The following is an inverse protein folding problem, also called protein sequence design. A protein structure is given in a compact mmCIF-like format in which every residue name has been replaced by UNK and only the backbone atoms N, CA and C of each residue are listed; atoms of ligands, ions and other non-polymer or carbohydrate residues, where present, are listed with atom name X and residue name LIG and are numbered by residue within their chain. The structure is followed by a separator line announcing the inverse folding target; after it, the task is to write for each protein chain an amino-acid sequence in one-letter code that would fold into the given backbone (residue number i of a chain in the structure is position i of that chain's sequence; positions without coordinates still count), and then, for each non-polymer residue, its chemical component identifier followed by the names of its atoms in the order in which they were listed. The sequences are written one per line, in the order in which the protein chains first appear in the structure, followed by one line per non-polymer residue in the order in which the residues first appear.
data_IF_853864014575
#
_entry.id   IF_853864014575
#
_cell.length_a   1.000
_cell.length_b   1.000
_cell.length_c   1.000
_cell.angle_alpha   90.00
_cell.angle_beta   90.00
_cell.angle_gamma   90.00
#
_symmetry.space_group_name_H-M   'P 1'
#
loop_
_entity.id
_entity.type
_entity.pdbx_description
1 polymer ?
#
# COMPACT_ATOMS: atom_id res chain seq x y z
N UNK A 1 6.27 -4.38 -3.09
CA UNK A 1 5.78 -5.59 -3.11
C UNK A 1 6.52 -5.80 -5.01
N UNK A 2 6.23 -5.55 -5.82
CA UNK A 2 6.18 -5.39 -7.36
C UNK A 2 7.71 -5.73 -7.73
N UNK A 3 8.50 -4.33 -6.89
CA UNK A 3 9.98 -4.53 -7.18
C UNK A 3 10.30 -5.42 -6.57
N UNK A 4 10.30 -6.01 -5.36
CA UNK A 4 10.84 -6.88 -4.85
C UNK A 4 11.02 -7.96 -5.73
N UNK A 5 9.71 -8.74 -6.04
CA UNK A 5 9.43 -9.49 -6.65
C UNK A 5 10.27 -9.64 -7.97
N UNK A 6 10.29 -8.56 -8.62
CA UNK A 6 10.69 -8.43 -9.87
C UNK A 6 12.48 -8.47 -9.80
N UNK A 7 12.95 -8.19 -8.68
CA UNK A 7 14.52 -8.00 -8.12
C UNK A 7 14.69 -9.85 -8.35
N UNK A 8 14.02 -10.40 -7.36
CA UNK A 8 14.03 -11.32 -6.73
C UNK A 8 14.43 -12.47 -8.16
N UNK A 9 12.87 -12.31 -8.92
CA UNK A 9 12.65 -13.29 -10.49
C UNK A 9 13.90 -13.46 -10.79
N UNK A 10 15.03 -12.12 -11.28
CA UNK A 10 16.25 -11.90 -11.95
C UNK A 10 17.41 -12.80 -11.04
N UNK A 11 17.21 -13.10 -10.09
CA UNK A 11 18.43 -14.01 -9.56
C UNK A 11 18.57 -13.19 -8.26
N UNK A 12 18.49 -11.92 -8.14
CA UNK A 12 18.92 -10.99 -6.77
C UNK A 12 18.46 -11.31 -5.40
N UNK A 13 19.55 -11.12 -4.62
CA UNK A 13 18.77 -11.70 -2.87
C UNK A 13 18.49 -10.42 -2.36
N UNK A 14 17.57 -10.21 -2.55
CA UNK A 14 16.42 -9.11 -1.52
C UNK A 14 16.02 -9.12 0.06
N UNK A 15 16.12 -8.06 0.30
CA UNK A 15 15.30 -8.28 1.70
C UNK A 15 14.49 -6.97 2.19
N UNK A 16 13.56 -6.77 2.35
CA UNK A 16 12.52 -5.30 2.81
C UNK A 16 12.84 -4.94 4.21
N UNK A 17 13.29 -3.30 4.63
CA UNK A 17 13.08 -3.05 5.89
C UNK A 17 11.53 -2.51 6.06
N UNK A 18 11.03 -2.55 6.64
CA UNK A 18 9.91 -1.65 7.36
C UNK A 18 9.94 -1.12 8.71
N UNK A 19 9.16 -0.11 9.17
CA UNK A 19 9.43 0.21 10.34
C UNK A 19 8.30 -0.44 11.50
N UNK A 20 7.48 -1.21 11.07
CA UNK A 20 6.51 -1.70 11.97
C UNK A 20 5.55 -0.85 12.49
N UNK A 21 5.56 -0.05 12.30
CA UNK A 21 4.59 0.87 12.69
C UNK A 21 3.07 0.47 13.37
N UNK A 22 2.92 0.75 14.50
CA UNK A 22 1.90 0.43 15.01
C UNK A 22 1.94 -1.28 16.00
N UNK A 23 3.22 -1.68 15.56
CA UNK A 23 4.19 -3.12 15.86
C UNK A 23 4.83 -3.63 17.28
N UNK A 24 4.45 -4.41 18.06
CA UNK A 24 4.96 -4.20 19.07
C UNK A 24 6.21 -5.10 19.12
N UNK A 25 6.62 -5.44 17.99
CA UNK A 25 8.04 -6.32 17.99
C UNK A 25 9.50 -5.11 18.73
N UNK A 26 10.43 -5.63 19.23
CA UNK A 26 11.68 -5.22 19.59
C UNK A 26 12.30 -4.14 18.52
N UNK A 27 13.45 -4.27 19.08
CA UNK A 27 14.25 -3.24 18.37
C UNK A 27 14.59 -3.60 16.74
N UNK A 28 14.58 -4.85 16.66
CA UNK A 28 14.98 -5.81 15.15
C UNK A 28 14.39 -6.81 15.30
N UNK A 29 13.12 -7.41 14.37
CA UNK A 29 12.45 -8.37 14.40
C UNK A 29 12.39 -8.79 12.63
N UNK A 30 12.74 -10.08 12.37
CA UNK A 30 12.34 -11.01 11.88
C UNK A 30 10.37 -11.29 10.93
N UNK A 31 9.75 -10.68 10.90
CA UNK A 31 8.63 -10.74 10.02
C UNK A 31 8.67 -12.15 9.62
N UNK A 32 9.33 -12.51 8.44
CA UNK A 32 9.77 -13.28 7.40
C UNK A 32 11.26 -13.72 7.08
N UNK A 33 11.42 -14.72 7.05
CA UNK A 33 12.82 -15.42 6.44
C UNK A 33 13.01 -15.43 4.82
N UNK A 34 11.62 -15.20 4.27
CA UNK A 34 11.54 -15.70 2.72
C UNK A 34 11.38 -17.21 2.59
N UNK A 35 10.80 -17.84 3.99
CA UNK A 35 10.15 -19.16 3.78
C UNK A 35 9.29 -19.30 4.51
N UNK A 36 9.27 -19.04 5.97
CA UNK A 36 8.13 -18.81 6.78
C UNK A 36 8.19 -17.20 7.89
N UNK A 37 6.64 -17.40 8.23
CA UNK A 37 6.60 -15.97 8.63
C UNK A 37 6.46 -16.74 10.40
N UNK A 38 7.03 -15.51 10.59
CA UNK A 38 7.16 -15.65 12.56
C UNK A 38 6.87 -15.26 12.98
N UNK A 39 6.07 -13.64 12.76
CA UNK A 39 4.98 -12.66 13.57
C UNK A 39 4.04 -12.47 12.71
N UNK A 40 3.38 -12.38 13.85
CA UNK A 40 1.76 -11.79 13.38
C UNK A 40 1.78 -10.30 12.75
N UNK A 41 0.25 -9.72 12.44
CA UNK A 41 0.15 -8.74 12.18
C UNK A 41 0.37 -7.63 13.38
N UNK A 42 -0.04 -8.70 14.74
CA UNK A 42 0.05 -7.72 15.96
C UNK A 42 1.39 -6.90 16.37
N UNK A 43 2.33 -8.08 15.91
CA UNK A 43 3.40 -7.66 16.50
C UNK A 43 4.56 -6.82 15.73
N UNK A 44 3.88 -7.49 13.91
CA UNK A 44 5.30 -6.38 12.73
C UNK A 44 4.33 -5.48 12.21
N UNK A 45 3.16 -5.13 12.32
CA UNK A 45 2.47 -4.14 11.85
C UNK A 45 1.93 -4.98 10.68
N UNK A 46 0.80 -4.32 10.55
CA UNK A 46 -0.16 -4.61 9.29
C UNK A 46 0.77 -4.98 8.19
N UNK A 47 1.23 -3.66 7.69
CA UNK A 47 2.16 -3.70 6.40
C UNK A 47 3.03 -4.62 5.70
N UNK A 48 4.17 -4.48 7.22
CA UNK A 48 5.26 -6.00 7.32
C UNK A 48 4.36 -7.04 7.32
N UNK A 49 3.60 -7.19 7.84
CA UNK A 49 3.27 -8.80 7.94
C UNK A 49 2.05 -8.81 6.35
N UNK A 50 1.38 -7.82 5.89
CA UNK A 50 1.07 -8.22 4.52
C UNK A 50 2.17 -8.18 3.23
N UNK A 51 3.35 -7.67 3.61
CA UNK A 51 4.32 -7.85 2.27
C UNK A 51 4.65 -9.69 2.92
N UNK A 52 4.84 -9.51 4.13
CA UNK A 52 5.84 -11.00 4.20
C UNK A 52 4.76 -11.95 3.61
N UNK A 53 3.17 -11.96 4.08
CA UNK A 53 2.04 -13.29 3.35
C UNK A 53 2.26 -12.74 2.36
N UNK A 54 2.34 -12.03 1.01
CA UNK A 54 2.38 -11.99 -0.52
C UNK A 54 3.61 -12.01 -0.73
N UNK A 55 4.68 -12.16 -0.43
CA UNK A 55 6.13 -12.11 -0.90
C UNK A 55 6.91 -13.05 -0.56
N UNK A 56 6.00 -14.67 -0.44
CA UNK A 56 6.87 -15.48 0.05
C UNK A 56 8.75 -16.13 0.06
N UNK A 57 8.91 -15.77 -0.84
CA UNK A 57 10.89 -15.51 -0.99
C UNK A 57 11.52 -14.49 -0.92
N UNK A 58 10.94 -13.70 -0.24
CA UNK A 58 12.21 -12.41 -0.01
C UNK A 58 11.53 -12.35 1.54
N UNK A 59 12.80 -11.85 2.89
CA UNK A 59 12.32 -11.44 4.03
C UNK A 59 12.28 -10.30 4.22
N UNK A 60 11.37 -10.18 4.88
CA UNK A 60 10.81 -8.89 5.82
C UNK A 60 11.19 -8.61 7.06
N UNK A 61 12.20 -7.78 7.58
CA UNK A 61 12.58 -7.36 8.64
C UNK A 61 12.08 -6.01 8.78
N UNK A 62 11.27 -6.10 10.12
CA UNK A 62 11.16 -4.44 10.97
C UNK A 62 12.17 -4.12 12.11
N UNK A 63 12.01 -2.79 12.18
CA UNK A 63 13.29 -2.34 13.06
C UNK A 63 13.12 -0.83 13.04
N UNK A 64 12.94 0.08 14.13
CA UNK A 64 13.17 1.59 13.87
C UNK A 64 14.18 2.28 12.89
N UNK A 65 15.52 1.86 13.56
CA UNK A 65 16.84 1.89 13.19
C UNK A 65 17.46 1.32 12.21
N UNK A 66 16.57 2.06 10.67
CA UNK A 66 17.18 1.29 9.54
C UNK A 66 18.46 1.10 9.49
N UNK A 67 19.37 1.65 9.45
CA UNK A 67 20.90 1.55 9.71
C UNK A 67 21.34 0.18 10.54
N UNK A 68 20.59 0.11 11.86
CA UNK A 68 21.07 -1.60 12.19
C UNK A 68 20.17 -2.24 11.87
N UNK A 69 19.12 -2.35 11.44
CA UNK A 69 18.16 -3.21 10.53
C UNK A 69 18.64 -3.72 9.61
N UNK A 70 19.27 -3.13 8.93
CA UNK A 70 20.04 -3.41 7.39
C UNK A 70 21.22 -3.65 7.94
N UNK A 71 22.18 -3.47 8.89
CA UNK A 71 23.01 -4.46 9.11
C UNK A 71 23.26 -5.88 9.55
N UNK A 72 22.09 -5.69 10.42
CA UNK A 72 21.33 -7.16 10.94
C UNK A 72 20.67 -8.17 9.80
N UNK A 73 20.08 -6.93 8.42
CA UNK A 73 19.56 -8.05 7.23
C UNK A 73 21.11 -8.54 6.01
N UNK A 74 22.18 -7.74 6.40
CA UNK A 74 23.41 -8.18 5.83
C UNK A 74 24.00 -9.72 6.40
N UNK A 75 24.25 -9.25 7.98
CA UNK A 75 24.65 -10.44 8.64
C UNK A 75 24.01 -12.09 8.07
N UNK A 76 22.47 -11.34 8.34
CA UNK A 76 21.76 -12.71 8.34
C UNK A 76 21.50 -13.28 7.20
N UNK A 77 20.90 -12.76 5.84
CA UNK A 77 20.68 -13.09 4.92
C UNK A 77 21.73 -12.58 3.65
N UNK A 78 22.90 -12.05 3.97
CA UNK A 78 24.07 -11.60 2.94
C UNK A 78 23.18 -10.98 0.98
N UNK A 79 21.88 -9.93 1.12
CA UNK A 79 21.32 -9.61 0.29
C UNK A 79 22.09 -8.89 -0.24
N UNK A 80 21.93 -9.10 -2.05
CA UNK A 80 22.66 -8.20 -2.94
C UNK A 80 21.64 -6.84 -2.69
N UNK A 81 20.61 -6.80 -2.62
CA UNK A 81 20.11 -5.32 -2.47
C UNK A 81 18.81 -5.35 -1.02
N UNK A 82 18.82 -4.32 -0.77
CA UNK A 82 18.34 -3.96 0.80
C UNK A 82 16.92 -2.79 -0.05
N UNK A 83 15.58 -3.21 0.31
CA UNK A 83 14.52 -2.24 0.16
C UNK A 83 14.13 -1.23 1.39
N UNK A 84 14.27 -0.45 1.66
CA UNK A 84 13.28 0.31 2.44
C UNK A 84 11.69 1.00 2.13
N UNK A 85 10.96 0.65 3.02
CA UNK A 85 9.51 0.80 3.15
C UNK A 85 9.44 1.61 3.68
N UNK A 86 8.62 2.92 3.18
CA UNK A 86 8.32 4.26 3.22
C UNK A 86 10.27 4.82 3.81
N UNK A 87 10.47 4.87 3.08
CA UNK A 87 12.22 5.17 3.15
C UNK A 87 12.55 6.57 3.23
N UNK A 88 11.95 7.12 2.24
CA UNK A 88 11.92 8.74 1.54
C UNK A 88 12.39 9.48 2.67
N UNK A 89 11.89 9.73 3.47
CA UNK A 89 12.15 10.87 4.84
C UNK A 89 12.92 10.26 5.73
N UNK A 90 13.85 8.76 5.67
CA UNK A 90 14.87 8.13 6.64
C UNK A 90 16.00 8.92 5.91
N UNK A 91 16.07 10.04 6.04
CA UNK A 91 17.77 10.94 5.72
C UNK A 91 18.76 10.55 6.22
N UNK A 92 19.03 10.00 7.32
CA UNK A 92 20.05 9.12 7.79
C UNK A 92 20.70 8.12 7.45
N UNK A 93 20.00 7.38 6.88
CA UNK A 93 20.39 6.30 5.90
C UNK A 93 20.66 6.12 4.37
N UNK A 94 21.83 6.51 3.94
CA UNK A 94 22.55 6.74 2.43
C UNK A 94 21.47 5.67 1.92
N UNK A 95 21.24 5.91 0.30
CA UNK A 95 20.68 5.44 -0.40
C UNK A 95 21.03 5.64 -2.05
N UNK A 96 21.33 3.87 -2.51
CA UNK A 96 22.07 4.17 -3.87
C UNK A 96 20.48 4.96 -5.18
N UNK A 97 19.56 4.53 -4.57
CA UNK A 97 18.51 4.69 -5.77
C UNK A 97 17.49 5.83 -4.73
N UNK A 98 16.47 6.60 -5.10
CA UNK A 98 15.83 7.19 -4.42
C UNK A 98 14.02 7.04 -5.27
N UNK A 99 13.18 6.46 -4.85
CA UNK A 99 12.09 6.12 -5.36
C UNK A 99 10.93 6.70 -5.19
N UNK A 100 10.61 8.22 -5.52
CA UNK A 100 9.46 8.74 -5.01
C UNK A 100 8.22 8.01 -5.76
N UNK A 101 7.18 8.02 -4.87
CA UNK A 101 5.62 7.81 -5.03
C UNK A 101 4.73 9.00 -5.20
N UNK A 102 4.27 9.58 -6.26
CA UNK A 102 3.33 10.54 -6.45
C UNK A 102 1.92 9.95 -6.98
N UNK A 103 0.92 10.84 -6.13
CA UNK A 103 -0.34 10.25 -7.07
C UNK A 103 -0.82 11.66 -7.53
N UNK A 104 -1.38 11.17 -8.91
CA UNK A 104 -1.87 12.01 -10.26
C UNK A 104 -2.97 12.67 -9.06
N UNK A 105 -4.05 12.24 -8.33
CA UNK A 105 -5.30 12.66 -8.29
C UNK A 105 -4.73 14.03 -7.06
N UNK A 106 -3.82 13.71 -6.35
CA UNK A 106 -3.71 14.26 -4.99
C UNK A 106 -2.42 15.60 -5.43
N UNK A 107 -1.46 14.92 -5.93
CA UNK A 107 -0.52 16.20 -6.66
C UNK A 107 0.64 15.51 -5.25
N UNK A 108 0.76 17.34 -4.59
CA UNK A 108 1.33 18.26 -3.98
C UNK A 108 0.18 18.71 -3.08
N UNK A 109 -1.12 18.91 -3.39
CA UNK A 109 -1.99 19.23 -2.30
C UNK A 109 -2.30 20.69 -2.51
N UNK A 110 -2.15 21.37 -1.56
CA UNK A 110 -1.64 22.76 -1.64
C UNK A 110 -0.23 23.60 -1.61
N UNK A 111 0.48 22.60 -1.69
CA UNK A 111 1.73 22.70 -1.19
C UNK A 111 2.03 23.03 0.23
N UNK A 112 1.76 23.27 1.03
CA UNK A 112 1.94 22.98 2.70
C UNK A 112 2.43 21.82 2.74
N UNK A 113 2.84 21.67 4.26
CA UNK A 113 3.32 20.94 5.14
C UNK A 113 1.99 20.65 5.87
N UNK A 114 2.21 19.13 6.48
CA UNK A 114 1.02 19.07 7.33
C UNK A 114 1.42 19.74 8.99
N UNK A 115 -0.06 20.09 9.59
CA UNK A 115 -1.11 20.27 9.49
C UNK A 115 -1.77 21.17 8.26
N UNK A 116 -1.05 21.82 7.93
CA UNK A 116 -1.89 23.25 6.53
C UNK A 116 -2.05 22.39 5.52
N UNK A 117 -1.32 21.60 4.86
CA UNK A 117 -1.32 20.35 3.89
C UNK A 117 -1.47 18.82 4.28
N UNK A 118 -0.90 18.57 3.11
CA UNK A 118 -0.72 17.09 2.68
C UNK A 118 0.98 16.42 2.97
N UNK A 119 1.49 17.25 2.65
CA UNK A 119 2.79 17.23 2.47
C UNK A 119 4.20 17.19 3.62
N UNK A 120 4.52 15.73 3.91
CA UNK A 120 5.40 14.99 4.99
C UNK A 120 6.50 16.09 5.15
N UNK A 121 7.31 16.37 3.92
CA UNK A 121 8.26 17.52 3.96
C UNK A 121 7.99 18.22 2.46
N UNK A 122 8.99 19.38 2.74
CA UNK A 122 9.30 20.39 1.56
C UNK A 122 9.41 19.70 0.25
N UNK A 123 8.94 20.04 -0.93
CA UNK A 123 9.14 19.59 -2.00
C UNK A 123 10.76 20.16 -2.34
N UNK A 124 11.41 20.96 -1.90
CA UNK A 124 12.72 20.57 -1.97
C UNK A 124 13.52 19.22 -1.90
N UNK A 125 12.64 18.41 -0.96
CA UNK A 125 12.90 17.09 -1.26
C UNK A 125 12.83 16.22 -2.39
N UNK A 126 12.08 16.73 -3.36
CA UNK A 126 11.87 15.84 -4.66
C UNK A 126 13.61 16.20 -5.16
N UNK A 127 14.24 16.48 -4.76
CA UNK A 127 15.45 16.59 -5.44
C UNK A 127 16.76 15.64 -5.40
N UNK A 128 16.19 14.84 -4.11
CA UNK A 128 16.58 13.55 -3.83
C UNK A 128 16.35 12.61 -4.45
N UNK A 129 14.93 12.12 -5.08
CA UNK A 129 14.43 11.47 -6.13
C UNK A 129 15.41 11.37 -7.18
N UNK A 130 15.57 9.98 -7.62
CA UNK A 130 16.31 9.17 -8.78
C UNK A 130 15.24 9.06 -9.71
N UNK A 131 14.47 8.54 -8.94
CA UNK A 131 13.32 8.25 -10.15
C UNK A 131 11.45 8.86 -9.67
N UNK A 132 10.54 9.06 -9.89
CA UNK A 132 9.27 8.93 -9.84
C UNK A 132 8.37 8.51 -10.56
N UNK A 133 7.42 7.48 -9.38
CA UNK A 133 6.25 6.74 -9.76
C UNK A 133 5.00 7.52 -9.39
N UNK A 134 4.72 7.54 -10.69
CA UNK A 134 3.09 8.27 -10.79
C UNK A 134 2.14 7.57 -10.55
N UNK A 135 1.66 7.73 -9.90
CA UNK A 135 -0.12 6.80 -10.41
C UNK A 135 -0.56 7.93 -10.78
N UNK A 136 -1.55 6.97 -11.77
CA UNK A 136 -2.57 7.77 -12.62
C UNK A 136 -3.71 6.84 -11.99
N UNK A 137 -5.11 7.78 -11.71
CA UNK A 137 -5.95 7.07 -11.63
C UNK A 137 -6.52 6.59 -13.34
N UNK A 138 -7.92 5.44 -13.09
CA UNK A 138 -8.33 5.08 -13.88
C UNK A 138 -9.89 5.78 -14.40
N UNK A 139 -10.00 6.84 -13.31
CA UNK A 139 -11.19 7.61 -13.21
C UNK A 139 -11.10 8.88 -14.18
N UNK A 140 -11.53 8.92 -15.93
CA UNK A 140 -11.58 10.33 -16.56
C UNK A 140 -12.35 11.05 -15.80
N UNK A 141 -11.90 12.06 -15.30
CA UNK A 141 -12.30 13.18 -14.89
C UNK A 141 -11.04 14.52 -15.37
N UNK A 142 -11.16 14.48 -16.66
CA UNK A 142 -10.01 15.37 -17.80
C UNK A 142 -9.64 16.79 -16.93
N UNK A 143 -10.66 17.33 -16.11
CA UNK A 143 -10.15 18.89 -15.30
C UNK A 143 -9.90 19.07 -14.36
N UNK A 144 -9.36 17.86 -13.23
CA UNK A 144 -8.54 17.69 -12.40
C UNK A 144 -7.70 17.66 -12.32
N UNK A 145 -7.30 16.10 -13.64
CA UNK A 145 -5.78 15.91 -14.03
C UNK A 145 -5.13 16.42 -14.79
N UNK A 146 -5.29 17.72 -15.66
CA UNK A 146 -5.20 18.53 -16.53
C UNK A 146 -4.31 19.48 -15.60
N UNK A 147 -5.16 20.32 -14.68
CA UNK A 147 -4.28 21.25 -13.62
C UNK A 147 -3.17 20.59 -12.78
N UNK A 148 -3.74 19.08 -12.66
CA UNK A 148 -2.47 18.37 -11.57
C UNK A 148 -1.40 18.08 -12.15
N UNK A 149 -1.64 17.69 -13.70
CA UNK A 149 -0.63 16.94 -14.22
C UNK A 149 0.42 17.94 -15.22
N UNK A 150 -0.46 19.43 -15.22
CA UNK A 150 0.52 20.13 -15.86
C UNK A 150 1.73 21.12 -14.50
N UNK A 151 1.01 21.16 -12.92
CA UNK A 151 1.59 21.22 -12.13
C UNK A 151 3.03 20.27 -11.53
N UNK A 152 2.40 18.48 -11.68
CA UNK A 152 3.31 18.08 -11.72
C UNK A 152 4.74 18.12 -12.75
N UNK A 153 4.42 17.85 -13.46
CA UNK A 153 5.36 17.88 -14.99
C UNK A 153 6.32 19.40 -14.76
N UNK A 154 6.07 20.68 -14.34
CA UNK A 154 6.98 21.15 -13.82
C UNK A 154 7.48 21.28 -12.72
N UNK A 155 7.41 20.89 -11.95
CA UNK A 155 7.96 20.54 -10.52
C UNK A 155 8.85 19.16 -10.64
N UNK A 156 8.28 18.36 -11.65
CA UNK A 156 9.05 16.86 -11.89
C UNK A 156 10.07 16.85 -13.17
N UNK A 157 10.13 18.09 -13.98
CA UNK A 157 10.57 17.62 -14.89
C UNK A 157 12.09 16.89 -15.51
N UNK A 158 12.37 17.26 -14.23
CA UNK A 158 14.08 17.10 -14.04
C UNK A 158 14.49 15.98 -14.27
N UNK A 159 13.57 14.95 -13.56
CA UNK A 159 12.99 13.32 -13.51
C UNK A 159 12.64 12.54 -14.05
N UNK A 160 13.05 10.95 -14.10
CA UNK A 160 12.20 9.78 -15.09
C UNK A 160 11.16 9.70 -14.40
N UNK A 161 9.91 9.86 -15.00
CA UNK A 161 8.76 9.78 -14.41
C UNK A 161 7.79 8.43 -15.27
N UNK A 162 8.39 7.03 -14.16
CA UNK A 162 6.88 6.30 -14.61
C UNK A 162 5.82 6.46 -14.27
N UNK A 163 4.97 6.63 -15.16
CA UNK A 163 3.28 6.09 -15.06
C UNK A 163 2.84 5.07 -14.16
N UNK A 164 1.98 4.30 -13.38
CA UNK A 164 1.46 3.12 -13.45
C UNK A 164 0.52 3.62 -12.28
N UNK A 165 -0.22 2.56 -13.05
CA UNK A 165 -2.19 2.04 -12.16
C UNK A 165 -2.11 0.62 -11.92
N UNK A 166 -2.76 0.22 -10.84
CA UNK A 166 -3.12 -0.48 -9.77
C UNK A 166 -4.85 -1.20 -10.83
N UNK A 167 -4.04 -2.81 -10.82
CA UNK A 167 -5.12 -3.21 -11.65
C UNK A 167 -5.98 -4.56 -10.60
N UNK A 168 -7.12 -4.53 -10.31
CA UNK A 168 -7.80 -5.68 -9.44
C UNK A 168 -7.41 -6.99 -10.85
N UNK A 169 -6.73 -7.66 -10.19
CA UNK A 169 -6.15 -9.06 -10.46
C UNK A 169 -7.21 -10.42 -10.33
N UNK A 170 -8.29 -10.60 -9.30
CA UNK A 170 -9.42 -11.40 -8.71
C UNK A 170 -9.64 -10.44 -7.59
N UNK A 171 -10.70 -11.26 -7.06
CA UNK A 171 -11.64 -11.59 -5.63
C UNK A 171 -11.10 -12.52 -4.97
N UNK A 172 -10.78 -12.45 -3.45
CA UNK A 172 -10.49 -13.72 -2.64
C UNK A 172 -11.79 -13.80 -1.55
N UNK A 173 -12.29 -15.07 -1.78
CA UNK A 173 -13.32 -15.41 -0.51
C UNK A 173 -12.68 -15.48 0.76
N UNK A 174 -12.92 -15.08 1.72
CA UNK A 174 -12.26 -15.19 3.00
C UNK A 174 -12.82 -16.17 4.27
N UNK A 175 -13.57 -16.67 3.58
CA UNK A 175 -14.11 -18.12 3.69
C UNK A 175 -13.22 -19.37 3.72
N UNK A 176 -13.52 -19.47 2.32
CA UNK A 176 -12.63 -20.68 1.58
C UNK A 176 -11.79 -20.55 0.57
N UNK A 177 -10.76 -18.87 1.43
CA UNK A 177 -9.87 -18.30 0.30
C UNK A 177 -10.17 -18.76 -1.44
N UNK A 178 -11.03 -19.18 -1.91
CA UNK A 178 -11.55 -19.30 -3.48
C UNK A 178 -11.05 -18.16 -4.42
N UNK A 179 -10.32 -18.11 -4.99
CA UNK A 179 -9.95 -17.05 -6.25
C UNK A 179 -10.99 -16.87 -7.12
N UNK A 180 -11.59 -15.60 -7.43
CA UNK A 180 -12.98 -15.71 -8.15
C UNK A 180 -12.18 -15.09 -8.80
N UNK A 181 -12.93 -15.01 -9.99
CA UNK A 181 -12.79 -14.00 -11.44
C UNK A 181 -13.27 -12.65 -10.99
N UNK A 182 -11.93 -11.25 -11.70
CA UNK A 182 -13.24 -9.62 -11.26
C UNK A 182 -14.29 -9.40 -11.55
N UNK A 183 -14.50 -10.47 -12.93
CA UNK A 183 -15.74 -10.07 -13.56
C UNK A 183 -17.21 -11.01 -12.57
N UNK A 184 -16.92 -11.83 -11.73
CA UNK A 184 -17.82 -12.14 -10.48
C UNK A 184 -18.69 -10.91 -10.20
N UNK A 185 -17.95 -9.87 -10.00
CA UNK A 185 -18.76 -8.84 -9.44
C UNK A 185 -19.76 -7.96 -10.25
N UNK A 186 -19.88 -8.02 -11.80
CA UNK A 186 -20.62 -7.30 -12.76
C UNK A 186 -22.18 -7.47 -12.63
N UNK A 187 -22.66 -6.49 -12.10
CA UNK A 187 -24.04 -6.28 -12.15
C UNK A 187 -24.85 -6.79 -10.21
N UNK A 188 -23.74 -7.06 -9.37
CA UNK A 188 -23.33 -7.45 -8.11
C UNK A 188 -23.86 -6.35 -7.47
N UNK A 189 -24.98 -5.74 -6.27
CA UNK A 189 -25.19 -5.34 -5.05
C UNK A 189 -24.52 -5.41 -4.44
N UNK A 190 -23.33 -5.03 -4.10
CA UNK A 190 -22.23 -5.02 -3.03
C UNK A 190 -22.47 -3.96 -2.20
N UNK A 191 -21.96 -4.07 -0.76
CA UNK A 191 -21.18 -3.68 0.13
C UNK A 191 -19.71 -2.95 0.20
N UNK A 192 -19.34 -2.14 0.73
CA UNK A 192 -17.54 -2.42 0.83
C UNK A 192 -17.73 -1.92 2.40
N UNK A 193 -16.39 -2.29 2.57
CA UNK A 193 -16.20 -2.24 4.15
C UNK A 193 -14.09 -1.67 4.18
N UNK A 194 -14.24 -0.72 4.33
CA UNK A 194 -12.15 -0.29 4.40
C UNK A 194 -12.09 0.60 6.09
N UNK A 195 -11.03 0.36 6.20
CA UNK A 195 -10.10 0.98 6.71
C UNK A 195 -8.37 1.63 6.76
N UNK A 196 -9.10 2.22 5.61
CA UNK A 196 -7.97 2.78 4.72
C UNK A 196 -7.63 4.18 4.81
N UNK A 197 -6.95 4.82 4.38
CA UNK A 197 -6.44 6.54 3.73
C UNK A 197 -7.35 6.99 2.76
N UNK A 198 -8.15 6.21 1.64
CA UNK A 198 -8.33 6.53 0.51
C UNK A 198 -9.95 5.51 0.23
N UNK A 199 -11.24 5.58 1.22
CA UNK A 199 -11.96 5.08 0.98
C UNK A 199 -13.08 4.70 -0.46
N UNK A 200 -13.07 6.02 -0.60
CA UNK A 200 -13.33 6.91 -2.13
C UNK A 200 -13.05 6.00 -3.42
N UNK A 201 -11.40 5.87 -3.54
CA UNK A 201 -10.62 5.03 -4.37
C UNK A 201 -10.73 3.83 -4.57
N UNK A 202 -11.24 2.93 -2.92
CA UNK A 202 -11.53 1.41 -3.46
C UNK A 202 -12.77 1.36 -3.75
N UNK A 203 -13.80 2.36 -3.39
CA UNK A 203 -15.27 1.85 -4.17
C UNK A 203 -15.10 2.05 -5.63
N UNK A 204 -14.73 3.58 -6.07
CA UNK A 204 -14.29 3.32 -7.59
C UNK A 204 -13.91 2.32 -8.07
N UNK A 205 -12.68 1.43 -7.87
CA UNK A 205 -12.28 0.48 -8.08
C UNK A 205 -13.32 -0.54 -8.38
N UNK A 206 -14.07 -0.70 -7.37
CA UNK A 206 -15.00 -1.78 -6.62
C UNK A 206 -16.50 -1.47 -7.97
N UNK A 207 -16.65 -0.40 -8.31
CA UNK A 207 -17.98 0.20 -9.37
C UNK A 207 -17.27 0.15 -10.50
N UNK A 208 -15.64 0.23 -10.77
CA UNK A 208 -15.16 0.01 -12.07
C UNK A 208 -15.41 -1.24 -12.65
N UNK A 209 -15.05 -2.46 -11.68
CA UNK A 209 -15.51 -3.68 -11.96
C UNK A 209 -16.83 -4.33 -12.33
N UNK A 210 -17.83 -2.95 -12.58
CA UNK A 210 -19.36 -3.44 -12.76
C UNK A 210 -20.53 -3.55 -11.77
N UNK A 211 -19.73 -3.36 -10.36
CA UNK A 211 -20.71 -3.44 -9.45
C UNK A 211 -21.42 -2.06 -8.76
N UNK A 212 -22.71 -2.69 -8.41
CA UNK A 212 -23.47 -2.11 -8.04
C UNK A 212 -23.10 -1.37 -6.18
N UNK A 213 -22.65 -0.37 -5.77
CA UNK A 213 -22.12 -0.09 -4.13
C UNK A 213 -23.18 0.32 -3.73
N UNK A 214 -24.16 -0.66 -2.91
CA UNK A 214 -25.47 -0.34 -2.65
C UNK A 214 -25.00 0.62 -1.04
N UNK A 215 -23.69 -0.16 -0.36
CA UNK A 215 -23.82 0.84 1.14
C UNK A 215 -21.95 0.77 1.23
N UNK A 216 -21.61 1.67 2.05
CA UNK A 216 -20.09 1.97 2.47
C UNK A 216 -20.26 1.72 3.94
N UNK A 217 -18.96 1.15 4.21
CA UNK A 217 -18.64 1.20 5.50
C UNK A 217 -17.00 1.47 5.88
N UNK A 218 -17.25 2.63 6.32
CA UNK A 218 -15.85 3.23 6.23
C UNK A 218 -15.39 3.74 7.71
N UNK A 219 -14.13 3.19 7.88
CA UNK A 219 -13.22 3.07 9.02
C UNK A 219 -12.25 4.05 8.95
N UNK A 220 -11.33 4.58 10.29
CA UNK A 220 -10.41 5.04 10.30
C UNK A 220 -8.82 3.88 9.64
N UNK A 221 -8.11 4.76 9.37
CA UNK A 221 -6.69 3.97 8.81
C UNK A 221 -6.45 2.97 9.83
N UNK A 222 -5.57 1.68 9.41
CA UNK A 222 -5.54 1.02 10.36
C UNK A 222 -6.10 0.26 11.23
N UNK A 223 -7.39 0.27 11.17
CA UNK A 223 -8.93 -0.05 11.91
C UNK A 223 -8.97 -1.47 12.12
N UNK A 224 -8.65 -1.80 13.64
CA UNK A 224 -8.95 -3.26 13.94
C UNK A 224 -10.59 -3.91 14.06
N UNK A 225 -11.29 -4.29 13.31
CA UNK A 225 -12.32 -4.84 13.73
C UNK A 225 -12.45 -5.73 14.33
N UNK A 226 -14.29 -5.23 15.23
CA UNK A 226 -14.42 -5.84 16.40
C UNK A 226 -15.67 -7.06 16.07
N UNK A 227 -15.59 -8.52 16.53
CA UNK A 227 -16.70 -8.86 16.37
C UNK A 227 -18.23 -8.22 16.47
N UNK A 228 -18.24 -7.32 17.33
CA UNK A 228 -19.46 -7.11 17.20
C UNK A 228 -20.03 -5.98 15.99
N UNK A 229 -19.02 -5.16 15.58
CA UNK A 229 -18.79 -4.46 14.31
C UNK A 229 -19.11 -5.26 13.07
N UNK A 230 -19.27 -6.13 12.58
CA UNK A 230 -18.72 -7.34 11.75
C UNK A 230 -20.16 -8.08 11.92
N UNK A 231 -20.73 -8.50 13.18
CA UNK A 231 -21.63 -8.91 13.10
C UNK A 231 -22.84 -7.81 12.70
N UNK A 232 -23.03 -6.38 13.46
CA UNK A 232 -23.63 -5.23 12.87
C UNK A 232 -23.82 -4.99 11.66
N UNK A 233 -22.67 -5.02 10.90
CA UNK A 233 -22.29 -4.74 9.55
C UNK A 233 -23.73 -5.73 8.75
N UNK A 234 -23.18 -7.47 9.58
CA UNK A 234 -24.04 -8.38 8.55
C UNK A 234 -25.58 -7.90 8.95
N UNK A 235 -26.00 -7.84 9.82
CA UNK A 235 -27.02 -7.40 10.35
C UNK A 235 -27.83 -6.77 9.64
N UNK A 236 -26.86 -5.08 9.32
CA UNK A 236 -27.47 -4.06 8.42
C UNK A 236 -27.83 -4.83 7.01
N UNK A 237 -27.17 -5.70 6.57
CA UNK A 237 -26.71 -6.01 4.94
C UNK A 237 -28.04 -7.16 4.25
N UNK A 238 -28.91 -7.66 5.57
CA UNK A 238 -29.93 -8.58 5.72
C UNK A 238 -31.04 -7.72 5.57
N UNK A 239 -31.09 -5.86 5.93
CA UNK A 239 -32.23 -5.50 6.09
C UNK A 239 -32.03 -4.23 4.36
N UNK A 240 -31.17 -4.92 4.04
CA UNK A 240 -31.06 -3.74 2.61
C UNK A 240 -30.65 -5.30 1.53
N UNK A 241 -31.32 -5.12 0.23
CA UNK A 241 -30.64 -5.85 -0.87
C UNK A 241 -28.97 -6.33 -1.39
N UNK A 242 -28.09 -6.61 -0.62
CA UNK A 242 -26.86 -6.76 -1.03
C UNK A 242 -26.38 -8.33 -0.56
N UNK A 243 -25.87 -8.31 -2.02
CA UNK A 243 -25.19 -9.90 -2.32
C UNK A 243 -23.65 -9.89 -1.73
N UNK A 244 -22.85 -9.02 -1.72
CA UNK A 244 -21.65 -9.65 -0.90
C UNK A 244 -21.13 -8.12 -0.56
N UNK A 245 -20.74 -8.38 0.54
CA UNK A 245 -19.34 -7.70 0.69
C UNK A 245 -18.07 -7.76 0.79
N UNK A 246 -17.79 -6.64 0.29
CA UNK A 246 -16.17 -6.72 -0.45
C UNK A 246 -15.31 -5.79 0.65
N UNK A 247 -14.10 -5.77 1.06
CA UNK A 247 -13.17 -5.38 1.69
C UNK A 247 -11.74 -5.49 0.92
N UNK A 248 -10.93 -4.21 1.60
CA UNK A 248 -9.40 -4.57 1.32
C UNK A 248 -8.83 -5.57 1.67
N UNK A 249 -7.57 -5.53 1.24
CA UNK A 249 -6.78 -7.41 2.05
C UNK A 249 -5.85 -6.67 3.34
N UNK A 250 -5.95 -5.10 3.30
CA UNK A 250 -5.30 -4.64 4.65
C UNK A 250 -6.68 -4.65 5.57
#
# INVERSE_FOLDING_TARGET
MYLAERLASIGKKVVILSRGYKGKAGDIAIVSDGKHISLGPEDAGDEPYLMATKIKTVPVIVGRDRYKTGLYAIEKFSPDIIILDDGFQHIRLARDIDILLVDSRRAFGNGYLFPLGILREPLNGLKRATLVLLKKSEENTLESEEKNSSQLTGQMKDFPIIPFTYKPVAIRNLVNGARLHIDSLKGKRVATLSGIADPKSFKGTVEGLGAVVIREFSYPDHYKYTSCELNNIVKQMKDIDVEILITTEK
#
